data_IF_844055941606
#
_entry.id   IF_844055941606
#
_cell.length_a   1.000
_cell.length_b   1.000
_cell.length_c   1.000
_cell.angle_alpha   90.00
_cell.angle_beta   90.00
_cell.angle_gamma   90.00
#
_symmetry.space_group_name_H-M   'P 1'
#
loop_
_entity.id
_entity.type
_entity.pdbx_description
1 polymer ?
#
# COMPACT_ATOMS: atom_id res chain seq x y z
N UNK A 1 -47.62 -28.78 30.62
CA UNK A 1 -46.71 -28.98 32.06
C UNK A 1 -45.72 -27.83 31.64
N UNK A 2 -45.45 -26.58 31.62
CA UNK A 2 -45.65 -25.47 32.94
C UNK A 2 -44.13 -26.19 33.84
N UNK A 3 -42.96 -25.07 33.96
CA UNK A 3 -43.32 -24.13 34.82
C UNK A 3 -42.16 -22.74 34.33
N UNK A 4 -43.07 -21.43 34.46
CA UNK A 4 -41.93 -20.24 34.18
C UNK A 4 -41.33 -19.55 35.72
N UNK A 5 -40.52 -19.44 35.47
CA UNK A 5 -40.06 -17.75 36.34
C UNK A 5 -38.67 -17.45 36.67
N UNK A 6 -38.51 -16.13 36.70
CA UNK A 6 -38.29 -15.42 36.65
C UNK A 6 -37.30 -13.80 36.70
N UNK A 7 -37.00 -13.41 36.20
CA UNK A 7 -36.34 -12.02 36.52
C UNK A 7 -35.09 -11.59 37.59
N UNK A 8 -34.15 -11.23 37.51
CA UNK A 8 -33.09 -10.32 38.47
C UNK A 8 -32.15 -9.50 37.90
N UNK A 9 -32.34 -8.36 37.50
CA UNK A 9 -30.98 -7.23 36.40
C UNK A 9 -30.59 -6.60 38.11
N UNK A 10 -29.26 -7.08 37.69
CA UNK A 10 -27.95 -6.00 38.72
C UNK A 10 -27.36 -5.34 38.59
N UNK A 11 -26.91 -4.35 38.12
CA UNK A 11 -25.73 -3.68 37.97
C UNK A 11 -25.02 -3.37 38.89
N UNK A 12 -23.79 -2.76 39.12
CA UNK A 12 -22.56 -2.67 40.33
C UNK A 12 -21.84 -3.19 40.89
N UNK A 13 -20.24 -3.42 40.83
CA UNK A 13 -19.59 -1.81 40.78
C UNK A 13 -18.22 -2.45 40.62
N UNK A 14 -17.28 -2.04 40.23
CA UNK A 14 -15.85 -1.91 39.88
C UNK A 14 -15.48 -1.85 41.36
N UNK A 15 -14.06 -2.99 41.04
CA UNK A 15 -12.93 -2.98 41.68
C UNK A 15 -11.20 -2.99 41.36
N UNK A 16 -10.93 -2.05 41.58
CA UNK A 16 -9.12 -1.90 40.96
C UNK A 16 -8.65 -2.85 42.12
N UNK A 17 -7.05 -3.42 41.28
CA UNK A 17 -6.17 -3.75 42.08
C UNK A 17 -5.18 -4.10 41.30
N UNK A 18 -4.21 -3.46 40.67
CA UNK A 18 -2.60 -3.25 41.34
C UNK A 18 -1.77 -3.91 40.71
N UNK A 19 -1.23 -3.58 39.92
CA UNK A 19 0.35 -3.70 39.88
C UNK A 19 1.64 -5.00 39.96
N UNK A 20 1.71 -5.67 39.83
CA UNK A 20 3.30 -6.20 40.09
C UNK A 20 4.49 -6.18 38.59
N UNK A 21 5.97 -5.49 39.08
CA UNK A 21 6.28 -5.48 38.02
C UNK A 21 7.28 -7.17 37.55
N UNK A 22 7.49 -6.86 36.33
CA UNK A 22 9.05 -8.05 35.89
C UNK A 22 9.25 -7.39 34.55
N UNK A 23 10.87 -6.60 34.66
CA UNK A 23 11.54 -6.10 33.00
C UNK A 23 12.18 -7.24 32.73
N UNK A 24 12.28 -6.80 31.48
CA UNK A 24 13.94 -7.03 30.47
C UNK A 24 13.85 -7.78 29.39
N UNK A 25 12.95 -7.02 28.18
CA UNK A 25 14.51 -6.65 27.76
C UNK A 25 14.88 -7.51 26.32
N UNK A 26 14.71 -6.78 25.07
CA UNK A 26 15.14 -6.58 24.17
C UNK A 26 14.76 -6.46 22.80
N UNK A 27 14.41 -4.89 22.71
CA UNK A 27 13.74 -4.18 21.07
C UNK A 27 14.51 -3.17 20.74
N UNK A 28 15.41 -3.17 19.73
CA UNK A 28 15.69 -2.35 19.19
C UNK A 28 15.05 -1.02 18.62
N UNK A 29 15.28 -0.01 18.73
CA UNK A 29 13.73 1.11 18.50
C UNK A 29 15.06 2.21 17.37
N UNK A 30 14.94 2.42 16.59
CA UNK A 30 15.26 3.62 15.85
C UNK A 30 14.37 5.14 15.71
N UNK A 31 13.70 5.61 17.09
CA UNK A 31 13.19 6.99 16.75
C UNK A 31 14.58 8.13 16.71
N UNK A 32 13.73 8.44 15.63
CA UNK A 32 14.26 10.15 15.23
C UNK A 32 13.73 10.87 16.15
N UNK A 33 13.85 12.12 17.10
CA UNK A 33 13.51 12.87 17.86
C UNK A 33 14.26 14.13 17.88
N UNK A 34 14.29 15.06 16.94
CA UNK A 34 14.85 16.26 17.01
C UNK A 34 13.95 17.86 16.26
N UNK A 35 12.84 17.90 16.76
CA UNK A 35 12.19 19.14 16.37
C UNK A 35 11.20 19.88 17.66
N UNK A 36 11.54 19.60 19.08
CA UNK A 36 10.61 20.39 19.78
C UNK A 36 11.95 20.81 21.03
N UNK A 37 12.55 22.11 20.59
CA UNK A 37 12.94 23.16 21.09
C UNK A 37 11.96 24.48 21.85
N UNK A 38 11.61 24.35 22.36
CA UNK A 38 11.19 25.68 23.43
C UNK A 38 10.05 26.56 22.25
N UNK A 39 8.46 26.36 22.78
CA UNK A 39 7.64 27.69 23.00
C UNK A 39 6.62 27.10 23.98
N UNK A 40 7.03 27.56 25.54
CA UNK A 40 6.35 27.38 26.09
C UNK A 40 6.51 28.23 27.44
N UNK A 41 6.61 29.06 27.23
CA UNK A 41 7.12 30.21 28.97
C UNK A 41 6.18 31.60 28.46
N UNK A 42 5.09 32.04 27.95
CA UNK A 42 4.81 33.61 28.07
C UNK A 42 2.96 33.44 28.55
N UNK A 43 2.54 33.38 29.72
CA UNK A 43 1.19 33.33 29.54
C UNK A 43 0.97 35.22 30.66
N UNK A 44 0.11 35.69 30.41
CA UNK A 44 -0.18 37.00 30.65
C UNK A 44 0.76 38.46 30.76
N UNK A 45 0.24 38.99 29.70
CA UNK A 45 0.33 40.25 29.97
C UNK A 45 -0.66 40.88 28.99
N UNK A 46 -1.53 41.69 29.14
CA UNK A 46 -2.82 42.87 28.94
C UNK A 46 -2.17 43.63 27.75
N UNK A 47 -2.79 43.42 26.57
CA UNK A 47 -2.39 44.88 25.81
C UNK A 47 -3.78 44.89 25.03
N UNK A 48 -4.21 46.56 25.42
CA UNK A 48 -5.20 47.16 24.66
C UNK A 48 -4.64 47.74 23.49
N UNK A 49 -5.79 47.78 22.72
CA UNK A 49 -5.91 47.90 21.12
C UNK A 49 -6.25 49.21 20.63
N UNK A 50 -5.44 50.34 20.73
CA UNK A 50 -5.58 51.50 20.48
C UNK A 50 -5.85 51.50 18.93
N UNK A 51 -7.21 52.42 17.72
CA UNK A 51 -6.83 52.30 16.55
C UNK A 51 -6.58 51.89 15.47
N UNK A 52 -7.31 51.33 14.52
CA UNK A 52 -7.02 51.72 13.04
C UNK A 52 -7.17 50.78 11.84
N UNK A 53 -7.65 50.57 11.22
CA UNK A 53 -7.38 49.52 9.92
C UNK A 53 -7.54 48.40 9.47
N UNK A 54 -8.93 47.68 10.08
CA UNK A 54 -9.45 46.66 8.87
C UNK A 54 -11.21 46.65 8.71
N UNK A 55 -11.81 47.57 8.08
CA UNK A 55 -13.09 47.80 8.56
C UNK A 55 -13.22 47.94 6.43
N UNK A 56 -13.69 46.49 6.32
CA UNK A 56 -13.76 46.21 4.87
C UNK A 56 -13.86 45.23 4.97
N UNK A 57 -15.36 44.30 4.51
CA UNK A 57 -15.79 42.93 4.18
C UNK A 57 -16.84 41.91 5.56
N UNK A 58 -17.04 42.64 6.33
CA UNK A 58 -18.69 42.30 7.32
C UNK A 58 -19.65 43.47 7.18
N UNK A 59 -20.51 43.61 6.26
CA UNK A 59 -21.72 44.45 6.36
C UNK A 59 -22.54 44.18 7.68
N UNK A 60 -21.96 45.78 8.60
CA UNK A 60 -22.63 45.97 10.10
C UNK A 60 -23.65 45.98 10.73
N UNK A 61 -24.48 45.84 9.46
CA UNK A 61 -26.33 46.44 9.77
C UNK A 61 -26.91 45.45 9.44
N UNK A 62 -26.79 44.34 9.51
CA UNK A 62 -28.06 43.22 9.81
C UNK A 62 -28.94 42.96 11.05
N UNK A 63 -28.22 43.26 11.97
CA UNK A 63 -29.22 42.81 13.25
C UNK A 63 -29.50 44.66 14.02
N UNK A 64 -30.14 45.79 13.40
CA UNK A 64 -30.06 46.63 14.07
C UNK A 64 -31.82 46.69 13.74
N UNK A 65 -32.30 45.84 14.71
CA UNK A 65 -34.00 45.59 14.61
C UNK A 65 -34.42 44.50 14.98
N UNK A 66 -33.85 43.78 15.77
CA UNK A 66 -34.52 42.59 16.69
C UNK A 66 -34.20 43.53 18.13
N UNK A 67 -34.79 44.22 18.36
CA UNK A 67 -35.41 44.87 19.63
C UNK A 67 -36.26 43.82 20.39
N UNK A 68 -36.10 43.64 21.79
CA UNK A 68 -36.54 42.63 22.90
C UNK A 68 -38.32 42.85 22.05
N UNK A 69 -38.81 41.73 21.91
CA UNK A 69 -40.08 41.47 22.32
C UNK A 69 -40.63 39.97 21.92
N UNK A 70 -41.15 39.47 23.45
CA UNK A 70 -41.08 38.39 23.61
C UNK A 70 -40.90 36.84 23.82
N UNK A 71 -40.52 36.59 25.09
CA UNK A 71 -40.08 35.81 25.68
C UNK A 71 -41.08 34.69 25.45
N UNK A 72 -41.64 33.82 23.91
CA UNK A 72 -41.73 32.90 23.64
C UNK A 72 -41.02 31.83 24.41
N UNK A 73 -41.17 31.01 25.71
CA UNK A 73 -40.70 29.37 26.10
C UNK A 73 -40.41 28.73 24.61
N UNK A 74 -39.82 28.61 23.98
CA UNK A 74 -39.55 27.82 23.03
C UNK A 74 -40.30 26.05 23.33
N UNK A 75 -40.83 26.01 22.16
CA UNK A 75 -41.51 24.60 22.84
C UNK A 75 -40.97 23.41 22.79
N UNK A 76 -40.72 22.47 23.87
CA UNK A 76 -39.56 21.07 23.82
C UNK A 76 -39.10 20.92 21.97
N UNK A 77 -40.12 20.59 21.55
CA UNK A 77 -40.33 20.09 19.77
C UNK A 77 -39.31 21.08 19.35
N UNK A 78 -39.72 22.47 19.01
CA UNK A 78 -38.71 23.24 18.51
C UNK A 78 -37.37 23.43 19.23
N UNK A 79 -37.03 23.29 20.44
CA UNK A 79 -35.40 23.24 21.14
C UNK A 79 -34.75 22.13 20.46
N UNK A 80 -35.77 21.18 20.50
CA UNK A 80 -34.88 19.56 19.76
C UNK A 80 -34.88 19.97 18.28
N UNK A 81 -35.56 20.61 17.40
CA UNK A 81 -35.27 20.52 16.42
C UNK A 81 -34.17 21.84 15.86
N UNK A 82 -33.93 22.91 16.63
CA UNK A 82 -32.73 23.44 16.55
C UNK A 82 -31.67 22.70 17.10
N UNK A 83 -31.53 22.07 17.84
CA UNK A 83 -30.39 21.47 18.47
C UNK A 83 -30.19 20.19 17.44
N UNK A 84 -30.72 19.25 16.97
CA UNK A 84 -30.94 18.32 15.87
C UNK A 84 -30.66 19.12 14.49
N UNK A 85 -30.57 20.27 14.18
CA UNK A 85 -30.04 20.98 13.23
C UNK A 85 -28.49 21.13 13.51
N UNK A 86 -28.45 21.41 14.26
CA UNK A 86 -26.99 22.41 14.77
C UNK A 86 -26.06 21.26 14.60
N UNK A 87 -26.56 19.65 15.21
CA UNK A 87 -25.91 19.01 15.19
C UNK A 87 -25.31 18.14 13.36
N UNK A 88 -26.38 18.26 12.86
CA UNK A 88 -26.35 17.90 11.84
C UNK A 88 -25.31 18.80 10.94
N UNK A 89 -24.84 20.17 10.89
CA UNK A 89 -24.45 21.14 10.47
C UNK A 89 -23.03 20.95 10.76
N UNK A 90 -22.78 20.89 12.28
CA UNK A 90 -21.82 20.38 12.85
C UNK A 90 -21.56 18.87 12.16
N UNK A 91 -21.77 17.89 12.09
CA UNK A 91 -21.29 16.78 10.92
C UNK A 91 -21.04 16.86 10.08
N UNK A 92 -21.71 17.45 9.15
CA UNK A 92 -21.66 17.83 8.18
C UNK A 92 -20.13 18.42 7.32
N UNK A 93 -20.12 19.60 8.30
CA UNK A 93 -18.68 20.36 8.48
C UNK A 93 -17.58 19.17 9.28
N UNK A 94 -17.76 18.03 9.87
CA UNK A 94 -16.54 17.64 9.96
C UNK A 94 -16.13 16.59 9.15
N UNK A 95 -17.49 15.90 8.47
CA UNK A 95 -16.91 14.74 7.38
C UNK A 95 -16.58 15.58 5.66
N UNK A 96 -17.08 17.14 5.74
CA UNK A 96 -16.14 17.47 4.62
C UNK A 96 -14.95 17.89 4.78
N UNK A 97 -14.25 18.77 6.39
CA UNK A 97 -13.31 18.68 6.42
C UNK A 97 -12.45 17.30 6.63
N UNK A 98 -13.08 15.87 7.20
CA UNK A 98 -11.88 14.66 7.20
C UNK A 98 -11.77 14.39 5.61
N UNK A 99 -12.56 14.81 4.65
CA UNK A 99 -12.42 14.96 3.29
C UNK A 99 -11.97 15.71 2.72
N UNK A 100 -11.70 16.61 3.00
CA UNK A 100 -10.39 17.49 2.43
C UNK A 100 -9.32 17.30 3.39
N UNK A 101 -8.85 17.14 4.68
CA UNK A 101 -7.42 16.12 4.40
C UNK A 101 -7.35 15.08 3.93
N UNK A 102 -8.30 14.04 4.09
CA UNK A 102 -8.07 12.89 3.16
C UNK A 102 -7.41 12.77 1.70
N UNK A 103 -7.70 14.00 1.29
CA UNK A 103 -7.50 14.64 -0.55
C UNK A 103 -6.17 15.32 -0.34
N UNK A 104 -5.85 16.09 0.93
CA UNK A 104 -4.40 17.00 0.83
C UNK A 104 -3.30 15.92 1.41
N UNK A 105 -3.91 15.10 2.00
CA UNK A 105 -2.55 13.76 2.53
C UNK A 105 -2.51 13.11 1.25
N UNK A 106 -3.29 12.72 0.23
CA UNK A 106 -2.49 12.12 -0.68
C UNK A 106 -2.28 12.75 -1.47
N UNK A 107 -2.13 13.79 -2.09
CA UNK A 107 -1.70 15.09 -2.88
C UNK A 107 -0.14 14.76 -2.34
N UNK A 108 -0.08 15.50 -0.79
CA UNK A 108 0.93 15.30 -0.55
C UNK A 108 1.84 14.25 -0.30
N UNK A 109 1.47 13.16 -0.16
CA UNK A 109 2.19 11.77 -0.40
C UNK A 109 2.42 11.51 -1.79
N UNK A 110 1.48 11.61 -2.97
CA UNK A 110 1.55 11.44 -4.01
C UNK A 110 2.79 12.15 -4.87
N UNK A 111 2.79 14.15 -4.16
CA UNK A 111 3.71 14.79 -4.90
C UNK A 111 5.19 14.44 -4.27
N UNK A 112 5.62 14.36 -3.13
CA UNK A 112 6.76 13.78 -2.34
C UNK A 112 7.27 12.79 -3.01
N UNK A 113 6.23 11.33 -3.22
CA UNK A 113 6.68 10.50 -3.92
C UNK A 113 7.38 10.84 -5.44
N UNK A 114 6.65 11.46 -5.99
CA UNK A 114 6.89 11.83 -7.35
C UNK A 114 7.96 12.45 -7.62
N UNK A 115 8.32 13.55 -6.58
CA UNK A 115 9.49 14.49 -6.51
C UNK A 115 10.91 13.73 -6.03
N UNK A 116 10.38 13.21 -5.47
CA UNK A 116 11.49 11.76 -4.64
C UNK A 116 12.22 10.97 -6.27
N UNK A 117 11.05 10.47 -6.62
CA UNK A 117 11.77 9.71 -8.16
C UNK A 117 12.19 10.80 -9.09
N UNK A 118 11.83 11.90 -9.55
CA UNK A 118 11.88 12.94 -10.30
C UNK A 118 13.79 13.11 -10.02
N UNK A 119 13.62 13.46 -8.98
CA UNK A 119 15.22 14.05 -8.79
C UNK A 119 16.19 12.79 -8.55
N UNK A 120 15.61 11.56 -8.44
CA UNK A 120 16.23 10.43 -8.75
C UNK A 120 16.47 10.12 -10.27
N UNK A 121 15.58 9.96 -10.99
CA UNK A 121 16.16 10.20 -12.68
C UNK A 121 16.88 11.28 -13.26
N UNK A 122 16.71 12.29 -12.65
CA UNK A 122 17.59 13.30 -13.02
C UNK A 122 19.10 12.99 -12.86
N UNK A 123 19.16 12.26 -11.51
CA UNK A 123 20.83 12.27 -10.60
C UNK A 123 21.28 10.79 -11.81
N UNK A 124 20.30 9.95 -12.08
CA UNK A 124 20.85 8.77 -12.52
C UNK A 124 20.99 9.49 -14.50
N UNK A 125 20.36 10.50 -14.79
CA UNK A 125 20.50 10.97 -15.85
C UNK A 125 22.08 12.22 -16.20
N UNK A 126 22.24 12.49 -15.39
CA UNK A 126 23.73 13.37 -14.86
C UNK A 126 24.92 12.09 -14.61
N UNK A 127 24.76 11.22 -13.90
CA UNK A 127 25.73 9.93 -13.97
C UNK A 127 26.03 9.19 -14.66
N UNK A 128 24.62 9.42 -15.89
CA UNK A 128 24.89 8.50 -16.78
C UNK A 128 25.60 9.50 -18.13
N UNK A 129 25.14 10.41 -17.87
CA UNK A 129 25.92 11.71 -19.04
C UNK A 129 27.50 11.99 -18.79
N UNK A 130 27.60 11.86 -17.21
CA UNK A 130 29.14 11.84 -16.66
C UNK A 130 29.63 10.99 -17.02
N UNK A 131 29.36 9.69 -17.07
CA UNK A 131 29.83 8.35 -17.63
C UNK A 131 29.90 8.05 -18.93
N UNK A 132 29.20 8.65 -19.59
CA UNK A 132 29.42 8.87 -21.09
C UNK A 132 30.18 9.69 -21.45
N UNK A 133 30.52 10.58 -21.02
CA UNK A 133 31.36 11.74 -21.33
C UNK A 133 32.98 12.25 -20.38
N UNK A 134 32.57 11.59 -19.53
CA UNK A 134 34.23 11.45 -18.46
C UNK A 134 35.32 10.59 -19.89
N UNK A 135 36.58 10.94 -20.59
CA UNK A 135 36.99 10.78 -21.64
C UNK A 135 38.17 9.66 -21.20
N UNK A 136 38.63 8.67 -21.34
CA UNK A 136 39.33 7.73 -21.03
C UNK A 136 40.75 8.41 -20.52
N UNK A 137 40.52 9.30 -19.42
CA UNK A 137 41.77 9.71 -19.42
C UNK A 137 42.60 8.82 -17.83
N UNK A 138 42.21 7.43 -17.60
CA UNK A 138 42.96 6.67 -16.73
C UNK A 138 43.60 5.39 -17.37
N UNK A 139 43.89 5.57 -18.39
CA UNK A 139 44.78 4.70 -19.58
C UNK A 139 45.91 4.96 -19.05
N UNK A 140 46.54 5.32 -18.16
CA UNK A 140 48.30 5.62 -17.78
C UNK A 140 48.40 5.80 -16.23
N UNK A 141 48.06 4.92 -15.29
CA UNK A 141 48.02 5.20 -14.29
C UNK A 141 48.03 3.46 -12.99
N UNK A 142 48.98 2.43 -13.39
CA UNK A 142 48.82 1.37 -12.03
C UNK A 142 48.60 1.85 -10.67
N UNK A 143 47.18 1.39 -10.05
CA UNK A 143 47.09 1.19 -8.54
C UNK A 143 46.15 0.16 -8.50
N UNK A 144 46.32 -0.65 -8.00
CA UNK A 144 45.19 -1.73 -7.15
C UNK A 144 44.61 -1.16 -6.00
N UNK A 145 43.24 -1.01 -5.75
CA UNK A 145 42.69 -0.68 -4.84
C UNK A 145 42.16 0.69 -4.60
N UNK A 146 41.10 0.70 -5.19
CA UNK A 146 39.89 1.24 -4.95
C UNK A 146 38.80 1.11 -5.37
N UNK A 147 37.48 0.78 -5.04
CA UNK A 147 35.74 0.79 -5.59
C UNK A 147 35.72 -0.35 -6.48
N UNK A 148 35.51 -1.46 -5.78
CA UNK A 148 34.38 -2.52 -6.80
C UNK A 148 32.97 -2.36 -5.60
N UNK A 149 32.15 -0.78 -6.26
CA UNK A 149 31.15 -0.44 -5.89
C UNK A 149 30.72 -0.13 -7.48
N UNK A 150 29.28 -0.54 -8.10
CA UNK A 150 28.94 -0.83 -9.44
C UNK A 150 29.96 -0.57 -10.50
N UNK A 151 29.77 -2.16 -10.81
CA UNK A 151 29.86 -2.96 -12.53
C UNK A 151 28.71 -2.55 -13.27
N UNK A 152 29.04 -1.77 -14.86
CA UNK A 152 28.49 -1.24 -14.92
C UNK A 152 27.96 -3.01 -16.20
N UNK A 153 28.35 -4.08 -15.63
CA UNK A 153 28.01 -5.06 -16.95
C UNK A 153 26.67 -5.28 -16.26
N UNK A 154 26.09 -5.09 -14.91
CA UNK A 154 24.50 -5.51 -14.97
C UNK A 154 23.72 -4.56 -16.02
N UNK A 155 23.70 -3.42 -15.89
CA UNK A 155 22.95 -2.23 -16.89
C UNK A 155 22.71 -2.88 -18.37
N UNK A 156 23.77 -3.83 -19.19
CA UNK A 156 23.53 -3.90 -20.45
C UNK A 156 22.69 -5.41 -20.52
N UNK A 157 21.79 -5.79 -19.66
CA UNK A 157 21.06 -6.93 -19.96
C UNK A 157 19.91 -6.48 -21.20
N UNK A 158 20.81 -6.74 -22.44
CA UNK A 158 20.03 -6.80 -23.93
C UNK A 158 19.36 -7.80 -23.51
N UNK A 159 17.38 -7.84 -24.02
CA UNK A 159 16.67 -8.87 -23.93
C UNK A 159 16.89 -9.13 -25.34
N UNK A 160 17.80 -9.82 -25.69
CA UNK A 160 17.50 -10.66 -26.70
C UNK A 160 16.38 -11.11 -26.90
N UNK A 161 15.11 -10.48 -27.82
CA UNK A 161 13.96 -11.79 -27.60
C UNK A 161 14.44 -12.78 -28.43
N UNK A 162 14.56 -13.63 -27.69
CA UNK A 162 15.30 -15.21 -27.35
C UNK A 162 14.09 -15.83 -27.84
N UNK A 163 13.91 -16.64 -29.38
CA UNK A 163 12.91 -16.83 -29.70
C UNK A 163 12.62 -18.05 -28.85
N UNK A 164 11.39 -18.47 -28.13
CA UNK A 164 10.86 -19.66 -27.90
C UNK A 164 11.26 -21.00 -27.71
N UNK A 165 12.83 -20.72 -27.42
CA UNK A 165 13.17 -22.22 -26.89
C UNK A 165 14.06 -22.27 -26.00
N UNK A 166 14.17 -21.71 -24.37
CA UNK A 166 15.07 -21.92 -23.46
C UNK A 166 14.97 -23.48 -23.29
N UNK A 167 16.61 -24.10 -23.36
CA UNK A 167 16.65 -24.97 -23.70
C UNK A 167 16.69 -25.80 -22.15
N UNK A 168 15.69 -26.99 -22.23
CA UNK A 168 15.49 -27.38 -21.05
C UNK A 168 16.47 -28.13 -20.47
N UNK A 169 17.39 -28.39 -20.23
CA UNK A 169 18.54 -29.33 -19.70
C UNK A 169 18.64 -29.09 -18.49
N UNK A 170 18.54 -28.14 -17.86
CA UNK A 170 19.26 -27.44 -16.35
C UNK A 170 18.27 -27.21 -15.10
N UNK A 171 16.74 -27.46 -15.82
CA UNK A 171 15.82 -27.00 -14.70
C UNK A 171 14.88 -28.52 -14.15
N UNK A 172 14.47 -29.45 -14.75
CA UNK A 172 13.86 -30.62 -14.99
C UNK A 172 13.99 -31.13 -13.69
N UNK A 173 15.31 -31.42 -13.10
CA UNK A 173 15.67 -32.17 -12.18
C UNK A 173 14.67 -31.36 -10.79
N UNK A 174 13.92 -31.78 -9.91
CA UNK A 174 14.00 -31.28 -8.27
C UNK A 174 14.29 -32.43 -7.75
N UNK A 175 15.67 -32.07 -7.17
CA UNK A 175 16.33 -33.02 -6.22
C UNK A 175 14.87 -33.63 -4.98
N UNK A 176 15.64 -35.22 -4.88
CA UNK A 176 14.72 -35.91 -4.50
C UNK A 176 14.52 -35.41 -2.80
N UNK A 177 14.98 -34.30 -2.63
CA UNK A 177 15.07 -34.10 -1.00
C UNK A 177 14.19 -32.80 -0.95
N UNK A 178 13.42 -32.49 -1.80
CA UNK A 178 12.67 -31.33 -1.79
C UNK A 178 11.52 -31.67 -1.20
N UNK A 179 11.10 -30.98 -0.23
CA UNK A 179 10.01 -31.09 0.82
C UNK A 179 8.77 -30.49 0.40
N UNK A 180 8.84 -29.50 -0.33
CA UNK A 180 8.00 -28.05 -0.42
C UNK A 180 6.83 -28.76 -1.33
N UNK A 181 5.83 -27.79 -2.02
CA UNK A 181 4.91 -28.25 -2.90
C UNK A 181 4.89 -28.22 -4.35
N UNK A 182 4.51 -29.54 -4.47
CA UNK A 182 4.68 -29.42 -6.11
C UNK A 182 3.31 -29.33 -6.57
N UNK A 183 3.61 -28.25 -7.75
CA UNK A 183 2.42 -27.90 -8.59
C UNK A 183 2.96 -28.58 -10.09
N UNK A 184 1.64 -29.08 -10.47
CA UNK A 184 1.07 -29.40 -11.85
C UNK A 184 1.12 -28.48 -12.67
N UNK A 185 1.46 -28.58 -14.13
CA UNK A 185 0.47 -27.25 -15.16
C UNK A 185 -0.35 -28.13 -16.05
N UNK A 186 -1.60 -27.55 -16.25
CA UNK A 186 -1.77 -26.83 -16.30
C UNK A 186 -1.93 -26.46 -14.54
N UNK A 187 -1.95 -24.99 -14.05
CA UNK A 187 -2.04 -24.99 -12.27
C UNK A 187 -4.18 -25.28 -12.09
N UNK A 188 -3.95 -25.72 -11.24
CA UNK A 188 -5.65 -25.99 -11.07
C UNK A 188 -5.72 -24.99 -9.34
N UNK A 189 -7.07 -24.98 -8.79
CA UNK A 189 -7.54 -24.00 -7.90
C UNK A 189 -6.85 -25.07 -6.56
N UNK A 190 -6.80 -26.13 -6.62
CA UNK A 190 -6.41 -26.77 -5.25
C UNK A 190 -4.82 -26.53 -5.08
N UNK A 191 -3.78 -26.46 -6.19
CA UNK A 191 -2.03 -25.95 -6.13
C UNK A 191 -2.17 -24.54 -5.95
N UNK A 192 -3.07 -23.79 -5.96
CA UNK A 192 -3.07 -22.08 -5.93
C UNK A 192 -3.85 -22.06 -4.20
N UNK A 193 -4.68 -23.13 -3.75
CA UNK A 193 -5.06 -23.06 -2.48
C UNK A 193 -3.44 -23.48 -1.60
N UNK A 194 -3.06 -24.65 -1.98
CA UNK A 194 -1.68 -25.19 -1.39
C UNK A 194 -0.23 -23.91 -1.53
N UNK A 195 -0.12 -22.87 -2.67
CA UNK A 195 0.76 -22.03 -2.94
C UNK A 195 0.41 -20.89 -2.04
N UNK A 196 -0.32 -20.73 -1.46
CA UNK A 196 -1.34 -19.92 -0.37
C UNK A 196 -0.72 -20.28 0.87
N UNK A 197 -1.79 -21.83 0.92
CA UNK A 197 -0.91 -21.94 2.14
C UNK A 197 0.42 -22.35 2.58
N UNK A 198 1.66 -22.92 1.64
CA UNK A 198 3.01 -22.85 1.62
C UNK A 198 3.34 -20.80 2.29
N UNK A 199 3.01 -19.96 1.48
CA UNK A 199 3.55 -18.86 1.64
C UNK A 199 3.05 -18.37 2.69
N UNK A 200 1.65 -18.75 3.48
CA UNK A 200 1.61 -18.28 4.51
C UNK A 200 2.06 -18.94 6.21
N UNK A 201 2.20 -20.10 6.08
CA UNK A 201 3.29 -20.57 6.79
C UNK A 201 4.65 -20.08 6.22
N UNK A 202 4.68 -19.38 7.76
CA UNK A 202 6.30 -18.44 7.78
C UNK A 202 7.75 -19.81 7.43
N UNK A 203 7.31 -20.79 7.73
CA UNK A 203 7.99 -21.94 7.94
C UNK A 203 8.95 -22.20 6.57
N UNK A 204 9.91 -21.72 6.16
CA UNK A 204 10.97 -22.32 5.69
C UNK A 204 10.99 -23.24 3.96
N UNK A 205 10.05 -23.57 2.95
CA UNK A 205 10.06 -24.31 2.00
C UNK A 205 9.78 -22.94 1.24
N UNK A 206 10.95 -23.40 0.50
CA UNK A 206 11.42 -21.58 -0.65
C UNK A 206 10.25 -22.67 -1.54
N UNK A 207 9.36 -22.09 -2.87
CA UNK A 207 9.71 -22.20 -3.91
C UNK A 207 10.92 -23.29 -4.86
N UNK A 208 10.52 -24.27 -5.16
CA UNK A 208 12.02 -24.88 -6.19
C UNK A 208 11.24 -23.96 -7.26
N UNK A 209 12.78 -23.58 -7.77
CA UNK A 209 13.04 -22.68 -9.13
C UNK A 209 11.90 -23.59 -10.17
N UNK A 210 12.23 -24.31 -10.80
CA UNK A 210 11.26 -25.18 -11.34
C UNK A 210 9.74 -24.63 -11.42
N UNK A 211 9.21 -24.32 -10.63
CA UNK A 211 7.89 -24.26 -9.78
C UNK A 211 7.60 -22.85 -10.41
N UNK A 212 8.48 -21.92 -9.78
CA UNK A 212 8.74 -20.18 -10.12
C UNK A 212 9.02 -20.31 -11.66
N UNK A 213 9.61 -20.86 -12.36
CA UNK A 213 10.12 -20.70 -13.74
C UNK A 213 8.66 -21.77 -14.78
N UNK A 214 8.53 -22.65 -13.93
CA UNK A 214 7.00 -22.92 -14.93
C UNK A 214 5.32 -21.74 -14.88
N UNK A 215 5.13 -21.04 -13.65
CA UNK A 215 4.66 -20.08 -13.37
C UNK A 215 4.74 -19.21 -14.44
N UNK A 216 5.93 -18.69 -14.21
CA UNK A 216 6.62 -17.38 -15.13
C UNK A 216 6.69 -17.88 -16.81
N UNK A 217 6.83 -18.96 -16.92
CA UNK A 217 6.26 -19.47 -18.43
C UNK A 217 5.17 -19.13 -18.90
N UNK A 218 4.23 -20.14 -18.25
CA UNK A 218 2.83 -19.88 -18.53
C UNK A 218 1.80 -18.81 -18.42
N UNK A 219 2.42 -17.82 -17.48
CA UNK A 219 2.28 -16.39 -17.16
C UNK A 219 2.53 -15.62 -18.47
N UNK A 220 3.62 -15.44 -19.02
CA UNK A 220 4.41 -14.85 -20.27
C UNK A 220 3.53 -15.09 -21.64
N UNK A 221 3.26 -16.87 -21.80
CA UNK A 221 2.19 -17.21 -22.62
C UNK A 221 1.02 -16.65 -22.68
N UNK A 222 0.09 -16.46 -21.78
CA UNK A 222 -0.84 -16.20 -21.34
C UNK A 222 -1.38 -14.50 -21.90
N UNK A 223 0.10 -13.80 -21.30
CA UNK A 223 -0.06 -11.89 -21.23
C UNK A 223 0.29 -11.71 -22.26
N UNK A 224 1.42 -12.40 -23.37
CA UNK A 224 1.58 -12.02 -24.54
C UNK A 224 0.20 -11.87 -25.43
N UNK A 225 -0.51 -12.98 -25.37
CA UNK A 225 -1.83 -12.91 -26.02
C UNK A 225 -2.85 -11.97 -25.90
N UNK A 226 -2.57 -11.64 -24.98
CA UNK A 226 -3.22 -10.16 -24.67
C UNK A 226 -3.18 -8.81 -25.09
N UNK A 227 -4.63 -7.93 -25.57
CA UNK A 227 -4.32 -6.66 -25.97
C UNK A 227 -3.68 -5.78 -24.76
N UNK A 228 -2.99 -4.81 -25.30
CA UNK A 228 -2.39 -3.74 -23.99
C UNK A 228 -3.58 -3.48 -23.67
N UNK A 229 -5.01 -2.88 -23.81
CA UNK A 229 -6.46 -2.39 -23.35
C UNK A 229 -7.26 -3.79 -23.20
N UNK A 230 -7.64 -4.33 -22.10
CA UNK A 230 -8.04 -5.23 -21.38
C UNK A 230 -9.65 -4.94 -21.32
N UNK A 231 -10.46 -5.63 -21.37
CA UNK A 231 -11.99 -4.89 -21.30
C UNK A 231 -12.37 -6.14 -19.96
N UNK A 232 -12.30 -5.88 -18.79
CA UNK A 232 -12.92 -6.59 -17.74
C UNK A 232 -14.46 -6.47 -17.85
N UNK A 233 -15.42 -7.30 -17.57
CA UNK A 233 -17.25 -7.06 -17.84
C UNK A 233 -17.21 -7.36 -16.60
N UNK A 234 -18.86 -6.43 -15.81
CA UNK A 234 -18.79 -6.91 -14.38
C UNK A 234 -20.86 -7.58 -14.70
N UNK A 235 -20.75 -7.93 -16.01
CA UNK A 235 -21.96 -8.18 -16.44
C UNK A 235 -22.83 -9.67 -15.27
N UNK A 236 -21.63 -10.33 -15.09
CA UNK A 236 -21.79 -11.69 -14.08
C UNK A 236 -22.03 -11.48 -12.62
N UNK A 237 -20.74 -10.69 -12.50
CA UNK A 237 -20.26 -10.37 -10.79
C UNK A 237 -20.98 -8.83 -10.11
N UNK A 238 -21.49 -8.37 -11.46
CA UNK A 238 -21.87 -6.72 -11.17
C UNK A 238 -20.80 -5.94 -9.77
N UNK A 239 -20.03 -6.24 -9.31
CA UNK A 239 -18.69 -5.70 -8.86
C UNK A 239 -17.12 -5.99 -9.35
N UNK A 240 -16.40 -5.48 -9.18
CA UNK A 240 -15.19 -5.51 -9.50
C UNK A 240 -14.50 -4.90 -8.29
N UNK A 241 -13.37 -5.71 -7.56
CA UNK A 241 -12.47 -5.27 -6.82
C UNK A 241 -11.19 -4.79 -7.41
N UNK A 242 -10.68 -3.35 -6.93
CA UNK A 242 -9.43 -2.98 -7.56
C UNK A 242 -8.81 -2.89 -6.26
N UNK A 243 -7.70 -3.55 -6.58
CA UNK A 243 -6.22 -3.05 -5.71
C UNK A 243 -4.94 -2.13 -6.12
N UNK A 244 -4.86 -1.67 -5.38
CA UNK A 244 -4.09 -0.53 -5.83
C UNK A 244 -2.52 -1.44 -5.36
N UNK A 245 -1.39 -0.39 -5.06
CA UNK A 245 0.25 -1.10 -4.46
C UNK A 245 0.46 -2.01 -3.32
N UNK A 246 1.29 -3.06 -3.81
CA UNK A 246 1.28 -4.05 -3.09
C UNK A 246 2.82 -4.41 -2.50
N UNK A 247 3.80 -3.62 -3.22
CA UNK A 247 5.02 -3.57 -2.92
C UNK A 247 5.41 -4.83 -1.63
N UNK A 248 5.90 -5.54 -2.52
CA UNK A 248 6.30 -6.84 -1.71
C UNK A 248 5.42 -7.04 -0.08
N UNK A 249 4.30 -6.67 0.10
CA UNK A 249 3.63 -6.78 1.32
C UNK A 249 2.85 -7.96 0.99
N UNK A 250 2.60 -9.04 1.06
CA UNK A 250 2.43 -10.64 0.90
C UNK A 250 0.89 -10.83 1.96
N UNK A 251 1.28 -10.08 3.07
CA UNK A 251 -0.01 -10.39 4.20
C UNK A 251 -0.63 -9.55 4.42
N UNK A 252 -0.54 -8.28 3.30
CA UNK A 252 -1.66 -7.41 2.99
C UNK A 252 -2.48 -8.44 2.26
N UNK A 253 -2.02 -9.13 0.71
CA UNK A 253 -2.68 -9.41 -0.08
C UNK A 253 -3.46 -10.72 0.24
N UNK A 254 -3.03 -11.37 1.73
CA UNK A 254 -3.72 -12.37 1.73
C UNK A 254 -5.16 -11.65 2.72
N UNK A 255 -4.70 -10.79 3.35
CA UNK A 255 -5.89 -10.76 3.82
C UNK A 255 -6.99 -9.72 2.98
N UNK A 256 -6.58 -9.25 2.04
CA UNK A 256 -7.73 -8.98 0.85
C UNK A 256 -8.24 -9.98 0.33
N UNK A 257 -7.51 -11.38 0.12
CA UNK A 257 -8.12 -12.32 -0.22
C UNK A 257 -9.04 -13.32 0.52
N UNK A 258 -8.96 -13.39 1.94
CA UNK A 258 -9.57 -13.65 2.94
C UNK A 258 -11.20 -12.85 3.47
N UNK A 259 -10.68 -11.21 3.13
CA UNK A 259 -11.86 -10.59 3.58
C UNK A 259 -12.80 -10.64 2.06
N UNK A 260 -12.24 -10.17 1.27
CA UNK A 260 -13.44 -10.30 -0.07
C UNK A 260 -13.56 -11.35 -1.09
N UNK A 261 -12.87 -12.82 -0.34
CA UNK A 261 -12.50 -13.75 -1.35
C UNK A 261 -11.65 -14.01 -2.91
N UNK A 262 -11.33 -15.42 -2.53
CA UNK A 262 -10.28 -15.41 -4.21
C UNK A 262 -10.78 -15.07 -5.41
N UNK A 263 -9.88 -14.65 -6.15
CA UNK A 263 -10.38 -14.36 -7.57
C UNK A 263 -11.41 -15.18 -8.09
N UNK A 264 -12.23 -14.68 -9.07
CA UNK A 264 -13.11 -16.00 -9.77
C UNK A 264 -13.87 -14.94 -11.26
N UNK A 265 -14.45 -15.91 -12.00
CA UNK A 265 -15.56 -14.62 -12.69
C UNK A 265 -16.69 -14.01 -12.20
N UNK A 266 -16.89 -14.66 -11.17
CA UNK A 266 -18.13 -14.22 -10.27
C UNK A 266 -17.46 -12.59 -9.62
N UNK A 267 -16.08 -13.04 -8.78
CA UNK A 267 -15.25 -12.00 -7.97
C UNK A 267 -13.95 -11.10 -8.99
N UNK A 268 -13.96 -10.35 -9.95
CA UNK A 268 -12.96 -10.24 -10.78
C UNK A 268 -12.27 -9.00 -9.72
N UNK A 269 -11.36 -8.98 -10.08
CA UNK A 269 -9.90 -8.60 -9.84
C UNK A 269 -9.07 -7.59 -10.26
N UNK A 270 -8.56 -6.66 -10.60
CA UNK A 270 -7.74 -5.45 -11.03
C UNK A 270 -6.65 -5.20 -10.00
N UNK A 271 -5.57 -5.67 -10.14
CA UNK A 271 -4.59 -4.98 -9.77
C UNK A 271 -3.39 -4.10 -10.29
N UNK A 272 -4.06 -2.65 -10.15
CA UNK A 272 -3.21 -1.50 -10.53
C UNK A 272 -1.54 -1.34 -10.54
N UNK A 273 -0.40 -2.20 -10.70
CA UNK A 273 0.32 -2.39 -10.69
C UNK A 273 1.35 -2.17 -9.24
N UNK A 274 2.38 -2.27 -9.81
CA UNK A 274 3.49 -1.83 -7.77
C UNK A 274 3.40 -2.94 -6.98
N UNK A 275 3.23 -4.11 -7.58
CA UNK A 275 3.23 -5.51 -6.95
C UNK A 275 4.63 -6.06 -6.01
N UNK A 276 6.11 -5.31 -6.75
CA UNK A 276 7.19 -5.49 -5.93
C UNK A 276 7.56 -4.42 -5.29
N UNK A 277 9.38 -4.77 -5.19
CA UNK A 277 10.24 -3.66 -4.94
C UNK A 277 9.13 -2.98 -3.63
N UNK A 278 10.21 -2.09 -2.30
CA UNK A 278 9.90 -1.75 -0.85
C UNK A 278 9.84 -3.06 -0.58
N UNK A 279 8.89 -4.23 0.00
CA UNK A 279 8.97 -4.88 0.56
C UNK A 279 9.50 -5.80 1.06
N UNK A 280 9.81 -7.14 1.84
CA UNK A 280 10.67 -8.07 2.12
C UNK A 280 10.01 -10.03 1.01
N UNK A 281 8.60 -9.41 0.33
CA UNK A 281 7.83 -10.73 -0.25
C UNK A 281 7.49 -10.20 -1.39
N UNK A 282 8.23 -10.14 -2.61
CA UNK A 282 8.25 -9.16 -3.52
C UNK A 282 7.21 -10.41 -4.48
N UNK A 283 8.54 -11.23 -4.75
CA UNK A 283 8.38 -12.64 -5.66
C UNK A 283 7.19 -14.01 -4.66
N UNK A 284 6.52 -13.50 -3.92
CA UNK A 284 5.55 -14.59 -3.35
C UNK A 284 4.31 -13.53 -4.12
N UNK A 285 4.49 -12.49 -3.95
CA UNK A 285 3.47 -11.71 -4.52
C UNK A 285 2.86 -11.39 -5.15
N UNK A 286 4.21 -10.98 -6.40
CA UNK A 286 4.09 -11.46 -7.92
C UNK A 286 3.78 -12.84 -8.19
N UNK A 287 4.28 -13.92 -7.82
CA UNK A 287 3.55 -15.51 -8.64
C UNK A 287 2.73 -15.71 -7.82
N UNK A 288 1.84 -15.11 -6.46
CA UNK A 288 0.76 -15.68 -6.58
C UNK A 288 -0.27 -14.91 -6.90
N UNK A 289 -0.24 -13.87 -7.79
CA UNK A 289 -1.05 -12.95 -8.29
C UNK A 289 -0.92 -13.50 -10.12
N UNK A 290 0.34 -14.06 -10.36
CA UNK A 290 0.13 -14.66 -11.40
C UNK A 290 -0.52 -15.95 -11.49
N UNK A 291 -0.10 -16.79 -10.23
CA UNK A 291 -1.08 -18.02 -10.38
C UNK A 291 -2.58 -17.66 -10.28
N UNK A 292 -3.36 -16.89 -9.50
CA UNK A 292 -4.55 -16.46 -9.57
C UNK A 292 -5.09 -16.36 -11.15
N UNK A 293 -4.43 -15.45 -11.66
CA UNK A 293 -4.45 -14.93 -13.27
C UNK A 293 -4.83 -16.48 -13.80
N UNK A 294 -3.54 -17.57 -13.71
CA UNK A 294 -3.60 -18.60 -14.70
C UNK A 294 -4.71 -19.60 -14.17
N UNK A 295 -5.11 -19.61 -13.05
CA UNK A 295 -6.24 -20.14 -12.50
C UNK A 295 -7.77 -19.63 -12.85
N UNK A 296 -7.43 -18.26 -12.73
CA UNK A 296 -8.57 -17.90 -12.98
C UNK A 296 -9.15 -17.04 -14.54
N UNK A 297 -9.14 -17.66 -15.32
CA UNK A 297 -9.12 -16.44 -16.72
C UNK A 297 -10.45 -16.09 -16.87
N UNK A 298 -10.16 -14.55 -16.75
CA UNK A 298 -11.18 -13.31 -16.95
C UNK A 298 -11.35 -12.97 -15.71
N UNK A 299 -10.63 -13.63 -14.72
CA UNK A 299 -11.13 -13.08 -13.49
C UNK A 299 -9.75 -12.28 -12.49
N UNK A 300 -8.65 -12.14 -12.99
CA UNK A 300 -7.57 -11.10 -12.73
C UNK A 300 -7.39 -10.53 -13.68
N UNK A 301 -7.30 -9.15 -13.64
CA UNK A 301 -6.51 -8.46 -14.29
C UNK A 301 -5.07 -7.67 -13.77
N UNK A 302 -4.08 -7.77 -14.32
CA UNK A 302 -3.02 -7.24 -13.82
C UNK A 302 -2.05 -5.95 -14.95
N UNK A 303 -2.27 -4.91 -14.16
CA UNK A 303 -1.85 -3.37 -15.07
C UNK A 303 -0.68 -3.30 -14.35
N UNK A 304 0.53 -2.93 -15.37
CA UNK A 304 1.61 -2.51 -15.38
C UNK A 304 1.73 -1.11 -14.52
N UNK A 305 2.58 -1.11 -13.47
CA UNK A 305 3.06 -0.11 -12.93
C UNK A 305 4.80 0.24 -12.91
N UNK A 306 4.78 1.62 -12.21
CA UNK A 306 6.18 1.86 -12.61
C UNK A 306 7.31 1.24 -11.81
N UNK A 307 6.82 0.07 -11.08
CA UNK A 307 7.99 -0.47 -9.99
C UNK A 307 7.87 -2.33 -11.02
N UNK A 308 7.26 -2.38 -11.99
CA UNK A 308 7.47 -3.38 -12.86
C UNK A 308 8.54 -3.03 -14.38
N UNK A 309 9.34 -2.06 -13.58
CA UNK A 309 10.61 -1.79 -14.39
C UNK A 309 11.79 -1.81 -14.04
N UNK A 310 13.04 -2.72 -14.92
CA UNK A 310 14.17 -2.75 -14.57
C UNK A 310 14.87 -1.84 -13.70
N UNK A 311 15.26 -0.74 -14.06
CA UNK A 311 15.53 0.51 -13.32
C UNK A 311 15.08 0.67 -12.41
N UNK A 312 13.60 0.32 -11.47
CA UNK A 312 13.19 0.26 -10.58
C UNK A 312 13.68 -0.96 -9.74
N UNK A 313 13.39 -1.78 -10.02
CA UNK A 313 13.48 -3.22 -9.62
C UNK A 313 15.21 -3.41 -9.57
N UNK A 314 15.93 -3.16 -9.84
CA UNK A 314 17.27 -3.16 -9.40
C UNK A 314 17.69 -1.78 -7.94
N UNK A 315 16.82 -0.90 -8.18
CA UNK A 315 17.01 0.37 -7.11
C UNK A 315 16.52 -0.19 -5.80
N UNK A 316 14.82 -0.60 -6.00
CA UNK A 316 14.51 -0.90 -5.00
C UNK A 316 14.24 -2.06 -4.27
N UNK A 317 14.99 -3.11 -5.00
CA UNK A 317 15.40 -4.19 -4.16
C UNK A 317 14.83 -5.28 -4.52
N UNK A 318 13.75 -5.47 -5.45
CA UNK A 318 13.50 -6.74 -5.85
C UNK A 318 14.65 -7.46 -6.54
N UNK A 319 15.26 -6.90 -7.81
CA UNK A 319 17.00 -7.89 -8.42
C UNK A 319 17.46 -8.08 -6.90
N UNK A 320 17.40 -7.46 -5.39
CA UNK A 320 18.23 -8.45 -4.57
C UNK A 320 17.78 -9.18 -3.45
N UNK A 321 16.33 -9.37 -3.66
CA UNK A 321 15.37 -10.90 -3.25
C UNK A 321 15.19 -11.55 -4.18
N UNK A 322 15.48 -11.71 -5.56
CA UNK A 322 15.32 -12.80 -6.51
C UNK A 322 16.79 -13.54 -6.14
#
# INVERSE_FOLDING_TARGET
RGFRKSKGCGCLSFHKRSISSYEDESTSSCRSSDAEVQVKAFRNRKIKPEGGLLHILFPRNLFKGWRRNNELSMTKIERTMKAAILIQRWYRRYLARMEVRRRYTWTIFQSIEYAGEQDQVKLYNFFNALLTHIPTTTRSTSSAATSKSSSIDSLNFRFEDESDEVEEEGMQHVERKYRGIHINFPMKRSDLDALIDAFRKRKQHRLHARYVAGILRESITQLKRLPNLNQASTAISKQVTICGDLHGKLDDLLVVFHKNGLPSPENPYVFNGDFVDRGKKGLEVLLLLLACMLVFPGGVFLNRGNHEDHIMNSRYGFVREV
#
